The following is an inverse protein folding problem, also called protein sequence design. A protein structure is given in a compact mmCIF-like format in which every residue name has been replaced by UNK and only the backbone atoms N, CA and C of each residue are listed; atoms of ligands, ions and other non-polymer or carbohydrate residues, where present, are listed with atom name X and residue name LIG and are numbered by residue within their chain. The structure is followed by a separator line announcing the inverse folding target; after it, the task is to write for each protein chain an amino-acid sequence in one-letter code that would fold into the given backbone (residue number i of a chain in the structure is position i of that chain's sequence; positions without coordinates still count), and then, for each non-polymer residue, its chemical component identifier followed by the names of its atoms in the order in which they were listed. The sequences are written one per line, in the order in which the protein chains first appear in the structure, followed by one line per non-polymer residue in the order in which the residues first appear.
data_IF_974340629077
#
_entry.id   IF_974340629077
#
_cell.length_a   1.000
_cell.length_b   1.000
_cell.length_c   1.000
_cell.angle_alpha   90.00
_cell.angle_beta   90.00
_cell.angle_gamma   90.00
#
_symmetry.space_group_name_H-M   'P 1'
#
loop_
_entity.id
_entity.type
_entity.pdbx_description
1 polymer ?
#
# COMPACT_ATOMS: atom_id res chain seq x y z
N UNK A 1 -9.02 1.51 4.50
CA UNK A 1 -9.26 2.12 5.76
C UNK A 1 -9.33 3.59 5.68
N UNK A 2 -8.79 4.28 4.91
CA UNK A 2 -8.48 5.83 4.65
C UNK A 2 -10.42 6.36 5.26
N UNK A 3 -11.22 5.73 3.77
CA UNK A 3 -12.89 6.28 3.86
C UNK A 3 -13.15 6.04 5.85
N UNK A 4 -12.87 4.38 6.20
CA UNK A 4 -13.27 4.38 7.30
C UNK A 4 -12.83 4.92 8.38
N UNK A 5 -11.21 5.60 8.41
CA UNK A 5 -11.11 6.50 9.73
C UNK A 5 -11.73 7.97 9.05
N UNK A 6 -12.10 8.54 7.98
CA UNK A 6 -12.76 9.59 7.86
C UNK A 6 -14.23 9.62 8.31
N UNK A 7 -14.99 8.29 8.11
CA UNK A 7 -16.16 7.63 9.03
C UNK A 7 -16.65 8.00 10.18
N UNK A 8 -14.93 7.30 11.06
CA UNK A 8 -15.10 7.18 12.53
C UNK A 8 -15.09 8.58 12.91
N UNK A 9 -14.17 9.65 12.57
CA UNK A 9 -13.67 10.88 13.20
C UNK A 9 -14.58 12.04 12.29
N UNK A 10 -15.60 12.06 11.86
CA UNK A 10 -17.15 12.73 10.98
C UNK A 10 -16.27 13.93 10.27
N UNK A 11 -14.88 13.46 9.68
CA UNK A 11 -14.50 13.99 8.60
C UNK A 11 -15.27 14.31 7.26
N UNK A 12 -15.92 15.19 7.01
CA UNK A 12 -16.40 15.41 5.94
C UNK A 12 -15.70 15.30 4.49
N UNK A 13 -16.60 14.65 3.32
CA UNK A 13 -15.56 14.05 2.07
C UNK A 13 -16.04 15.19 1.06
N UNK A 14 -14.68 16.00 1.24
CA UNK A 14 -14.12 16.94 0.25
C UNK A 14 -14.03 17.02 -0.78
N UNK A 15 -13.28 17.17 -2.13
CA UNK A 15 -12.92 17.06 -3.15
C UNK A 15 -11.42 16.69 -2.83
N UNK A 16 -10.36 17.25 -1.67
CA UNK A 16 -8.91 16.52 -1.14
C UNK A 16 -9.45 15.28 -0.32
N UNK A 17 -9.94 14.77 -0.15
CA UNK A 17 -10.25 13.83 0.52
C UNK A 17 -10.91 12.55 -0.04
N UNK A 18 -11.68 13.09 -1.50
CA UNK A 18 -12.06 12.10 -2.16
C UNK A 18 -10.62 11.59 -3.12
N UNK A 19 -9.59 12.57 -3.60
CA UNK A 19 -8.01 12.34 -4.00
C UNK A 19 -7.47 11.19 -3.33
N UNK A 20 -7.48 11.73 -2.04
CA UNK A 20 -6.84 10.86 -1.01
C UNK A 20 -7.09 9.26 -1.26
N UNK A 21 -8.48 9.18 -1.25
CA UNK A 21 -9.09 7.68 -1.51
C UNK A 21 -8.49 7.29 -2.51
N UNK A 22 -8.65 8.30 -3.47
CA UNK A 22 -8.79 7.68 -5.25
C UNK A 22 -7.10 6.89 -5.07
N UNK A 23 -5.91 8.21 -4.74
CA UNK A 23 -4.76 7.68 -4.68
C UNK A 23 -4.32 6.68 -3.79
N UNK A 24 -5.34 6.29 -2.63
CA UNK A 24 -4.76 4.61 -1.79
C UNK A 24 -5.32 4.03 -2.30
N UNK A 25 -6.21 3.76 -3.34
CA UNK A 25 -6.92 2.78 -4.36
C UNK A 25 -5.36 2.34 -5.52
N UNK A 26 -5.51 3.02 -6.05
CA UNK A 26 -4.44 3.27 -7.04
C UNK A 26 -3.01 2.70 -6.65
N UNK A 27 -2.41 3.35 -5.35
CA UNK A 27 -0.83 2.68 -4.45
C UNK A 27 -1.41 1.75 -4.06
N UNK A 28 -2.43 0.85 -3.28
CA UNK A 28 -2.87 -0.27 -3.05
C UNK A 28 -2.61 -1.58 -4.55
N UNK A 29 -3.32 -1.33 -5.47
CA UNK A 29 -3.52 -1.92 -6.51
C UNK A 29 -2.14 -1.98 -7.08
N UNK A 30 -1.36 -1.07 -6.98
CA UNK A 30 -0.07 -0.81 -7.66
C UNK A 30 0.97 -2.05 -7.27
N UNK A 31 1.13 -1.63 -5.91
CA UNK A 31 2.15 -2.30 -4.98
C UNK A 31 1.47 -3.59 -5.33
N UNK A 32 0.12 -3.90 -4.54
CA UNK A 32 -0.15 -5.80 -4.92
C UNK A 32 0.19 -6.14 -6.43
N UNK A 33 0.15 -5.56 -7.70
CA UNK A 33 0.28 -6.43 -8.96
C UNK A 33 2.08 -7.11 -9.03
N UNK A 34 2.76 -5.48 -8.39
CA UNK A 34 4.67 -5.60 -8.72
C UNK A 34 4.80 -6.82 -8.03
N UNK A 35 4.22 -6.70 -6.77
CA UNK A 35 4.36 -8.26 -5.55
C UNK A 35 4.01 -10.00 -5.60
N UNK A 36 3.13 -9.78 -7.10
CA UNK A 36 2.00 -10.65 -7.16
C UNK A 36 2.84 -11.22 -8.77
N UNK A 37 3.11 -10.33 -9.17
CA UNK A 37 3.55 -10.41 -11.01
C UNK A 37 4.97 -11.55 -10.17
N UNK A 38 6.08 -10.81 -8.90
CA UNK A 38 7.53 -11.77 -9.01
C UNK A 38 6.76 -12.57 -8.86
N UNK A 39 5.52 -13.04 -7.63
CA UNK A 39 5.11 -13.84 -7.02
C UNK A 39 5.16 -15.36 -7.67
N UNK A 40 4.47 -14.89 -8.76
CA UNK A 40 3.99 -15.97 -10.15
C UNK A 40 5.49 -15.98 -11.13
N UNK A 41 5.89 -15.26 -11.33
CA UNK A 41 7.68 -15.35 -11.85
C UNK A 41 8.33 -16.40 -11.22
N UNK A 42 8.79 -16.19 -9.56
CA UNK A 42 9.15 -17.50 -8.63
C UNK A 42 8.66 -18.48 -8.59
N UNK A 43 7.22 -18.93 -8.72
CA UNK A 43 6.73 -20.17 -8.75
C UNK A 43 6.73 -21.07 -10.33
N UNK A 44 6.71 -20.11 -11.31
CA UNK A 44 6.91 -20.69 -12.92
C UNK A 44 8.38 -21.34 -12.79
N UNK A 45 9.63 -20.41 -12.11
CA UNK A 45 10.81 -21.25 -11.96
C UNK A 45 11.09 -22.43 -10.88
N UNK A 46 9.77 -22.77 -10.56
CA UNK A 46 9.70 -24.24 -10.03
C UNK A 46 10.49 -24.02 -8.19
N UNK A 47 9.96 -22.58 -7.25
CA UNK A 47 9.84 -22.36 -6.76
C UNK A 47 8.85 -23.10 -5.65
N UNK A 48 8.72 -23.66 -4.71
CA UNK A 48 7.35 -23.65 -3.78
C UNK A 48 6.88 -22.68 -3.19
N UNK A 49 5.77 -22.37 -2.99
CA UNK A 49 5.03 -21.35 -3.05
C UNK A 49 5.90 -20.64 -1.99
N UNK A 50 6.20 -21.15 -0.54
CA UNK A 50 6.96 -20.58 0.65
C UNK A 50 7.75 -19.70 -0.02
N UNK A 51 9.00 -20.73 -0.56
CA UNK A 51 10.12 -19.79 -1.67
C UNK A 51 9.71 -19.08 -1.90
N UNK A 52 8.66 -18.85 -3.31
CA UNK A 52 8.35 -17.64 -4.26
C UNK A 52 8.15 -16.63 -3.12
N UNK A 53 7.49 -16.62 -1.55
CA UNK A 53 7.16 -15.45 -1.25
C UNK A 53 8.22 -14.94 -0.76
N UNK A 54 8.90 -15.73 -0.11
CA UNK A 54 10.28 -15.15 0.73
C UNK A 54 11.01 -14.28 -0.26
N UNK A 55 11.62 -14.51 -1.53
CA UNK A 55 12.49 -14.40 -2.81
C UNK A 55 11.69 -13.05 -3.29
N UNK A 56 10.10 -13.09 -3.29
CA UNK A 56 9.51 -11.89 -3.56
C UNK A 56 9.46 -10.98 -2.16
N UNK A 57 9.52 -11.29 -1.29
CA UNK A 57 9.67 -10.13 0.00
C UNK A 57 10.96 -9.86 0.15
N UNK A 58 11.68 -10.20 -0.32
CA UNK A 58 13.66 -10.01 -0.23
C UNK A 58 14.07 -9.19 -1.34
N UNK A 59 13.32 -9.16 -2.44
CA UNK A 59 13.09 -8.78 -3.68
C UNK A 59 12.62 -7.08 -3.55
N UNK A 60 11.27 -7.52 -4.69
CA UNK A 60 10.18 -6.55 -4.83
C UNK A 60 9.88 -6.01 -3.56
N UNK A 61 9.80 -6.69 -2.62
CA UNK A 61 9.52 -6.32 -0.55
C UNK A 61 10.05 -5.18 -0.37
N UNK A 62 11.29 -5.29 -0.51
CA UNK A 62 11.94 -4.22 -0.39
C UNK A 62 11.98 -2.49 -1.09
N UNK A 63 11.88 -2.98 -2.66
CA UNK A 63 11.63 -1.94 -3.37
C UNK A 63 10.18 -1.06 -3.00
N UNK A 64 9.01 -2.38 -2.70
CA UNK A 64 7.63 -1.41 -2.45
C UNK A 64 7.75 -0.56 -0.92
N UNK A 65 8.46 -1.16 -0.12
CA UNK A 65 9.03 -0.44 1.17
C UNK A 65 9.38 0.66 1.03
N UNK A 66 10.70 1.19 -0.13
CA UNK A 66 11.43 2.16 0.01
C UNK A 66 10.93 3.01 -0.86
N UNK A 67 10.05 2.67 -1.81
CA UNK A 67 9.19 3.97 -2.10
C UNK A 67 8.11 4.24 -1.73
N UNK A 68 6.89 3.28 -0.85
CA UNK A 68 6.13 3.74 -0.20
C UNK A 68 6.99 4.63 1.10
N UNK A 69 7.91 4.41 1.58
CA UNK A 69 8.26 5.46 2.77
C UNK A 69 8.54 6.95 2.18
N UNK A 70 9.52 6.86 0.79
CA UNK A 70 9.77 8.05 0.32
C UNK A 70 8.84 8.81 -0.23
N UNK A 71 7.71 8.37 -0.78
CA UNK A 71 6.32 9.01 -1.03
C UNK A 71 5.50 9.56 -0.02
N UNK A 72 5.53 8.57 1.13
CA UNK A 72 4.89 9.01 2.41
C UNK A 72 5.29 10.77 3.33
N UNK A 73 6.72 10.47 2.97
CA UNK A 73 7.68 11.43 3.81
C UNK A 73 6.99 12.44 2.93
N UNK A 74 7.04 12.81 1.44
CA UNK A 74 6.94 13.77 0.43
C UNK A 74 5.63 14.66 0.82
N UNK A 75 4.60 13.44 1.29
CA UNK A 75 3.26 14.05 1.34
C UNK A 75 3.26 14.60 2.98
N UNK A 76 4.08 14.08 3.51
CA UNK A 76 4.54 14.89 4.90
C UNK A 76 4.86 15.91 5.01
N UNK A 77 5.48 16.73 3.97
CA UNK A 77 5.59 18.25 4.08
C UNK A 77 4.58 18.85 3.70
N UNK A 78 3.42 18.34 3.40
CA UNK A 78 2.54 19.23 3.65
C UNK A 78 1.57 19.32 4.68
N UNK A 79 1.90 19.00 5.86
CA UNK A 79 1.10 19.27 7.15
C UNK A 79 2.13 20.43 7.94
N UNK A 80 2.97 21.03 6.91
CA UNK A 80 3.72 22.08 7.27
C UNK A 80 3.63 23.39 6.36
N UNK A 81 2.10 23.17 5.87
CA UNK A 81 0.81 24.23 5.08
C UNK A 81 0.23 24.77 5.93
N UNK A 82 0.34 26.11 5.68
CA UNK A 82 -0.60 26.97 6.77
C UNK A 82 -2.13 26.71 6.71
N UNK A 83 -2.83 26.09 5.33
CA UNK A 83 -4.27 25.53 4.88
C UNK A 83 -4.12 24.32 5.62
N UNK A 84 -5.77 23.97 6.43
CA UNK A 84 -5.61 23.22 6.97
C UNK A 84 -6.18 21.85 5.53
N UNK A 85 -6.97 22.19 4.97
CA UNK A 85 -6.88 21.07 3.71
C UNK A 85 -5.98 20.11 3.82
N UNK A 86 -4.99 21.51 3.35
CA UNK A 86 -3.69 20.62 2.70
C UNK A 86 -3.00 19.82 3.81
N UNK A 87 -2.97 20.22 4.79
CA UNK A 87 -2.78 19.55 6.06
C UNK A 87 -2.97 18.16 6.50
N UNK A 88 -4.39 17.97 6.03
CA UNK A 88 -5.58 16.73 6.08
C UNK A 88 -5.17 15.99 5.11
N UNK A 89 -4.97 16.39 3.99
CA UNK A 89 -4.48 15.59 2.29
C UNK A 89 -3.13 15.35 2.93
N UNK A 90 -1.74 15.77 2.95
CA UNK A 90 -0.71 15.33 3.34
C UNK A 90 -0.30 13.87 4.12
N UNK A 91 -1.72 14.29 5.40
CA UNK A 91 -1.31 13.33 6.58
C UNK A 91 -2.09 11.81 5.99
N UNK A 92 -3.64 12.50 5.78
CA UNK A 92 -4.01 11.06 5.09
C UNK A 92 -3.55 10.55 4.14
N UNK A 93 -3.22 11.02 3.31
CA UNK A 93 -2.47 10.32 1.98
C UNK A 93 -0.71 9.52 2.85
N UNK A 94 0.09 10.33 3.58
CA UNK A 94 1.07 9.34 4.03
C UNK A 94 0.30 8.25 5.22
N UNK A 95 -0.45 8.65 5.67
CA UNK A 95 -1.37 7.10 6.26
C UNK A 95 -1.61 5.94 5.37
N UNK A 96 -2.60 6.73 4.26
CA UNK A 96 -2.78 5.48 3.08
C UNK A 96 -1.82 4.41 2.72
N UNK A 97 -1.01 5.39 2.01
CA UNK A 97 0.19 4.44 2.00
C UNK A 97 0.88 3.71 2.81
N UNK A 98 1.33 4.45 3.81
CA UNK A 98 1.91 3.23 4.47
C UNK A 98 0.84 1.98 5.13
N UNK A 99 -0.97 2.32 5.22
CA UNK A 99 -1.34 1.24 5.07
C UNK A 99 -1.35 0.07 4.08
N UNK A 100 -1.49 0.77 3.11
CA UNK A 100 -1.33 -0.04 1.52
C UNK A 100 -0.16 -0.85 1.78
N UNK A 101 0.78 -0.48 2.00
CA UNK A 101 2.43 -1.18 2.17
C UNK A 101 2.19 -2.21 3.08
N UNK A 102 1.63 -2.14 4.52
CA UNK A 102 1.34 -2.97 4.90
C UNK A 102 0.44 -4.23 4.48
N UNK A 103 -0.80 -4.21 3.97
CA UNK A 103 -1.49 -4.54 3.32
C UNK A 103 -1.07 -5.53 2.52
N UNK A 104 -0.28 -5.00 1.59
CA UNK A 104 0.64 -5.45 0.74
C UNK A 104 2.18 -6.60 1.24
N UNK A 105 2.32 -6.03 1.95
CA UNK A 105 3.91 -6.88 2.77
C UNK A 105 3.11 -8.17 3.72
N UNK A 106 2.50 -7.62 4.59
CA UNK A 106 1.52 -8.52 5.39
C UNK A 106 0.89 -9.41 5.02
N UNK A 107 -0.22 -8.87 4.62
CA UNK A 107 -1.79 -9.55 4.47
C UNK A 107 -1.78 -9.90 3.24
N UNK A 108 -0.94 -9.83 1.94
CA UNK A 108 -1.14 -10.39 0.79
C UNK A 108 -0.51 -11.73 0.82
N UNK A 109 0.74 -12.17 1.36
CA UNK A 109 1.84 -13.00 1.25
C UNK A 109 0.87 -13.90 2.53
N UNK A 110 0.26 -13.60 3.35
CA UNK A 110 -0.49 -14.61 4.30
C UNK A 110 -1.98 -14.73 3.69
N UNK A 111 -2.04 -14.12 2.56
CA UNK A 111 -3.62 -14.84 1.67
C UNK A 111 -3.19 -15.69 0.61
N UNK A 112 -1.56 -15.55 0.11
CA UNK A 112 -1.16 -16.17 -0.47
C UNK A 112 -0.56 -17.86 0.09
N UNK A 113 -0.23 -17.69 1.15
CA UNK A 113 -0.19 -19.37 1.59
C UNK A 113 -1.13 -19.59 2.05
N UNK A 114 -2.23 -19.23 2.34
CA UNK A 114 -3.63 -19.70 3.44
C UNK A 114 -4.59 -20.17 1.88
N UNK A 115 -4.28 -19.27 0.40
CA UNK A 115 -5.22 -19.64 -0.20
C UNK A 115 -4.70 -20.44 -1.44
N UNK A 116 -5.19 -21.74 -1.90
CA UNK A 116 -4.39 -22.69 -2.96
C UNK A 116 -4.75 -21.75 -4.24
N UNK A 117 -4.61 -20.68 -4.33
CA UNK A 117 -5.54 -19.78 -5.85
C UNK A 117 -4.12 -20.20 -6.80
N UNK A 118 -3.29 -20.81 -6.67
CA UNK A 118 -1.95 -21.28 -7.31
C UNK A 118 -1.30 -22.27 -7.76
N UNK A 119 -1.88 -23.37 -6.64
CA UNK A 119 -1.84 -24.55 -7.11
C UNK A 119 -2.24 -25.27 -7.89
#
# INVERSE_FOLDING_TARGET
MVLGLLGIFRIPLDIMTITVAAISVGMAVDNTIHYIYRYKEQLQNSASPVNAIRISHNSIGKAILYTALTISIGFLIFTFSNFTPTVLFGLFTAIALITSLLATLVLLPYLLKSSNVFR
#
